data_IF_898154126957
#
_entry.id   IF_898154126957
#
_cell.length_a   1.000
_cell.length_b   1.000
_cell.length_c   1.000
_cell.angle_alpha   90.00
_cell.angle_beta   90.00
_cell.angle_gamma   90.00
#
_symmetry.space_group_name_H-M   'P 1'
#
loop_
_entity.id
_entity.type
_entity.pdbx_description
1 polymer ?
#
# COMPACT_ATOMS: atom_id res chain seq x y z
N UNK A 1 9.51 -18.44 -5.48
CA UNK A 1 9.27 -17.23 -4.78
C UNK A 1 9.53 -16.18 -5.82
N UNK A 2 8.51 -15.31 -5.77
CA UNK A 2 8.29 -14.04 -7.02
C UNK A 2 9.41 -12.66 -5.93
N UNK A 3 10.54 -12.48 -6.95
CA UNK A 3 11.67 -11.73 -6.48
C UNK A 3 10.26 -10.19 -5.87
N UNK A 4 11.05 -9.00 -4.97
CA UNK A 4 9.96 -8.13 -5.07
C UNK A 4 9.78 -6.74 -6.16
N UNK A 5 10.76 -7.24 -6.74
CA UNK A 5 11.10 -6.19 -8.20
C UNK A 5 9.97 -6.76 -9.22
N UNK A 6 9.70 -8.12 -9.41
CA UNK A 6 8.70 -8.60 -10.11
C UNK A 6 7.07 -8.41 -9.32
N UNK A 7 7.38 -8.62 -8.40
CA UNK A 7 5.60 -8.04 -7.78
C UNK A 7 5.83 -6.68 -8.23
N UNK A 8 6.64 -5.46 -7.86
CA UNK A 8 6.49 -4.51 -8.59
C UNK A 8 6.31 -4.19 -9.89
N UNK A 9 6.77 -4.84 -10.84
CA UNK A 9 6.38 -5.10 -12.33
C UNK A 9 5.14 -5.23 -12.55
N UNK A 10 4.64 -6.48 -11.68
CA UNK A 10 3.03 -6.74 -11.95
C UNK A 10 2.36 -5.98 -11.54
N UNK A 11 2.60 -4.80 -10.57
CA UNK A 11 1.25 -4.16 -9.95
C UNK A 11 2.03 -3.10 -10.86
N UNK A 12 2.47 -2.50 -11.48
CA UNK A 12 2.85 -1.54 -12.60
C UNK A 12 1.65 -1.91 -13.68
N UNK A 13 2.08 -3.03 -14.32
CA UNK A 13 1.04 -3.35 -15.27
C UNK A 13 0.24 -3.84 -15.16
N UNK A 14 -0.69 -4.11 -13.80
CA UNK A 14 -1.59 -4.03 -13.20
C UNK A 14 -2.49 -2.51 -13.37
N UNK A 15 -2.14 -1.92 -12.76
CA UNK A 15 -2.20 -0.27 -12.89
C UNK A 15 -2.41 0.30 -14.33
N UNK A 16 -1.57 -0.25 -14.80
CA UNK A 16 -1.94 0.34 -16.51
C UNK A 16 -2.41 -0.01 -17.20
N UNK A 17 -3.50 -1.17 -16.77
CA UNK A 17 -4.31 -2.80 -17.66
C UNK A 17 -5.61 -2.04 -16.76
N UNK A 18 -5.76 -1.67 -15.68
CA UNK A 18 -7.17 -1.11 -15.12
C UNK A 18 -7.21 0.40 -14.49
N UNK A 19 -6.72 1.08 -15.51
CA UNK A 19 -6.75 2.36 -15.40
C UNK A 19 -8.41 2.92 -15.43
N UNK A 20 -8.57 3.60 -15.28
CA UNK A 20 -10.47 4.23 -15.02
C UNK A 20 -10.52 4.89 -16.91
N UNK A 21 -9.83 5.73 -17.27
CA UNK A 21 -9.50 5.82 -18.29
C UNK A 21 -9.55 5.18 -19.47
N UNK A 22 -9.56 3.84 -19.21
CA UNK A 22 -8.93 2.72 -20.60
C UNK A 22 -7.73 2.07 -20.15
N UNK A 23 -7.40 0.67 -20.90
CA UNK A 23 -6.23 0.29 -20.63
C UNK A 23 -4.82 1.41 -21.36
N UNK A 24 -4.30 1.73 -20.48
CA UNK A 24 -2.54 2.39 -21.07
C UNK A 24 -1.98 1.71 -21.64
N UNK A 25 -1.27 2.21 -22.85
CA UNK A 25 -0.02 1.28 -23.53
C UNK A 25 1.40 1.41 -22.48
N UNK A 26 2.19 0.60 -23.07
CA UNK A 26 3.51 0.62 -22.41
C UNK A 26 3.72 2.25 -22.72
N UNK A 27 3.92 2.59 -24.21
CA UNK A 27 4.12 3.92 -24.57
C UNK A 27 3.72 4.82 -23.90
N UNK A 28 2.28 4.48 -23.82
CA UNK A 28 1.13 5.77 -23.20
C UNK A 28 1.92 6.20 -21.94
N UNK A 29 2.17 5.17 -21.06
CA UNK A 29 2.36 5.31 -19.98
C UNK A 29 4.07 6.12 -19.93
N UNK A 30 4.87 5.55 -20.70
CA UNK A 30 6.13 6.06 -21.03
C UNK A 30 6.44 7.50 -21.03
N UNK A 31 5.30 8.32 -22.11
CA UNK A 31 4.83 9.67 -22.46
C UNK A 31 4.48 10.25 -21.51
N UNK A 32 3.72 9.80 -20.47
CA UNK A 32 2.70 10.32 -19.30
C UNK A 32 4.24 10.99 -18.01
N UNK A 33 5.06 9.55 -18.28
CA UNK A 33 5.71 9.75 -17.36
C UNK A 33 7.27 10.53 -17.47
N UNK A 34 7.21 10.73 -19.06
CA UNK A 34 8.39 11.56 -19.68
C UNK A 34 10.22 10.80 -19.28
N UNK A 35 9.25 9.40 -19.70
CA UNK A 35 10.35 8.25 -19.49
C UNK A 35 10.77 8.08 -20.77
N UNK A 36 11.61 6.69 -21.60
CA UNK A 36 12.17 6.16 -22.53
C UNK A 36 10.90 5.04 -22.79
N UNK A 37 10.35 5.30 -24.42
CA UNK A 37 9.37 4.63 -24.55
C UNK A 37 9.36 2.70 -24.10
N UNK A 38 10.68 1.75 -23.89
CA UNK A 38 10.91 0.83 -23.69
C UNK A 38 11.11 0.84 -21.81
N UNK A 39 10.96 1.88 -21.20
CA UNK A 39 11.07 1.68 -19.99
C UNK A 39 10.38 1.34 -18.83
N UNK A 40 9.37 1.38 -19.23
CA UNK A 40 8.09 0.80 -19.05
C UNK A 40 7.73 -1.04 -19.07
N UNK A 41 8.12 -1.31 -20.49
CA UNK A 41 8.48 -2.43 -20.14
C UNK A 41 9.54 -3.36 -19.66
N UNK A 42 10.40 -2.71 -19.12
CA UNK A 42 11.71 -3.08 -18.51
C UNK A 42 11.40 -3.22 -16.95
N UNK A 43 10.31 -2.56 -16.83
CA UNK A 43 9.99 -2.27 -14.91
C UNK A 43 9.28 -3.43 -15.22
N UNK A 44 8.00 -3.30 -16.10
CA UNK A 44 6.75 -4.58 -15.88
C UNK A 44 7.47 -6.05 -15.54
N UNK A 45 8.75 -5.91 -17.00
CA UNK A 45 9.13 -7.40 -16.99
C UNK A 45 10.22 -7.62 -15.74
N UNK A 46 10.81 -6.62 -14.69
CA UNK A 46 12.04 -6.80 -13.88
C UNK A 46 13.07 -6.73 -14.25
N UNK A 47 13.49 -6.75 -15.58
CA UNK A 47 14.82 -6.65 -16.32
C UNK A 47 15.42 -5.46 -15.88
N UNK A 48 14.54 -3.94 -15.67
CA UNK A 48 15.47 -2.85 -14.86
C UNK A 48 14.40 -2.89 -13.61
N UNK A 49 15.32 -2.48 -12.77
CA UNK A 49 14.79 -1.80 -11.25
C UNK A 49 14.31 -0.21 -11.53
N UNK A 50 12.94 -0.21 -10.97
CA UNK A 50 12.39 1.27 -11.07
C UNK A 50 13.35 1.70 -9.71
N UNK A 51 13.99 3.13 -9.94
CA UNK A 51 13.91 4.27 -9.01
C UNK A 51 12.58 4.12 -7.70
N UNK A 52 13.05 5.04 -6.31
CA UNK A 52 12.10 5.37 -5.63
C UNK A 52 11.17 6.56 -6.11
N UNK A 53 12.26 7.01 -6.99
CA UNK A 53 11.55 8.66 -8.12
C UNK A 53 10.68 7.81 -8.59
N UNK A 54 11.19 7.11 -9.71
CA UNK A 54 10.22 6.23 -10.46
C UNK A 54 9.09 6.15 -10.09
N UNK A 55 9.17 5.21 -8.95
CA UNK A 55 7.57 5.13 -8.02
C UNK A 55 6.65 5.74 -7.49
N UNK A 56 7.22 7.06 -6.87
CA UNK A 56 6.71 8.10 -6.48
C UNK A 56 6.18 8.84 -8.04
N UNK A 57 6.82 8.52 -8.97
CA UNK A 57 6.26 9.25 -10.26
C UNK A 57 5.06 8.59 -10.48
N UNK A 58 4.87 7.14 -10.76
CA UNK A 58 3.81 5.71 -11.21
C UNK A 58 2.94 6.02 -9.60
N UNK A 59 3.00 6.68 -8.70
CA UNK A 59 2.24 6.72 -7.45
C UNK A 59 1.27 7.85 -7.51
N UNK A 60 2.10 8.98 -7.95
CA UNK A 60 1.34 10.01 -8.45
C UNK A 60 0.45 10.23 -9.66
N UNK A 61 1.13 9.30 -10.66
CA UNK A 61 0.10 9.26 -12.14
C UNK A 61 -1.19 8.30 -11.74
N UNK A 62 -1.57 7.64 -10.89
CA UNK A 62 -2.23 6.33 -10.59
C UNK A 62 -2.82 7.20 -9.69
N UNK A 63 -2.81 8.00 -8.72
CA UNK A 63 -3.24 8.34 -7.51
C UNK A 63 -3.11 7.48 -6.25
N UNK A 64 -2.28 6.60 -6.24
CA UNK A 64 -2.21 5.70 -5.23
C UNK A 64 -1.14 5.93 -4.01
N UNK A 65 -1.38 5.48 -3.14
CA UNK A 65 0.48 4.95 -1.96
C UNK A 65 1.62 4.77 -3.13
N UNK A 66 2.49 5.24 -2.74
CA UNK A 66 3.98 4.64 -3.18
C UNK A 66 3.83 3.30 -2.47
N UNK A 67 3.15 2.94 -1.24
CA UNK A 67 3.41 1.29 -0.44
C UNK A 67 1.97 0.47 -1.46
N UNK A 68 1.59 0.84 -2.09
CA UNK A 68 1.23 -0.26 -3.36
C UNK A 68 1.95 -0.87 -3.99
N UNK A 69 2.88 -0.55 -4.27
CA UNK A 69 4.17 -1.47 -4.82
C UNK A 69 4.85 -2.45 -4.16
N UNK A 70 4.39 -2.38 -2.55
CA UNK A 70 5.07 -2.94 -2.14
C UNK A 70 4.43 -4.21 -0.96
N UNK A 71 4.28 -5.54 -1.55
CA UNK A 71 3.17 -6.60 -0.25
C UNK A 71 3.13 -6.63 0.68
N UNK A 72 4.03 -6.21 1.79
CA UNK A 72 4.78 -6.60 3.05
C UNK A 72 4.22 -5.00 3.79
N UNK A 73 3.65 -3.95 2.85
CA UNK A 73 3.01 -2.82 3.21
C UNK A 73 1.85 -2.11 2.93
N UNK A 74 1.02 -3.25 1.79
CA UNK A 74 -0.17 -3.35 1.51
C UNK A 74 -1.07 -3.80 2.95
N UNK A 75 -1.57 -3.02 3.37
CA UNK A 75 -2.54 -3.27 4.55
C UNK A 75 -4.01 -3.64 3.68
N UNK A 76 -4.34 -4.80 3.51
CA UNK A 76 -5.43 -5.17 2.57
C UNK A 76 -6.47 -5.58 4.06
N UNK A 77 -6.23 -5.23 4.77
CA UNK A 77 -6.99 -5.72 6.43
C UNK A 77 -8.70 -5.01 5.96
N UNK A 78 -9.20 -6.03 5.70
CA UNK A 78 -11.15 -5.26 5.55
C UNK A 78 -11.36 -4.68 7.32
N UNK A 79 -10.60 -4.79 8.32
CA UNK A 79 -10.67 -4.22 9.70
C UNK A 79 -10.66 -2.94 9.22
N UNK A 80 -9.37 -2.44 8.77
CA UNK A 80 -8.63 -1.39 8.37
C UNK A 80 -9.34 -0.26 7.24
N UNK A 81 -10.40 -1.48 6.82
CA UNK A 81 -10.97 -0.77 5.20
C UNK A 81 -12.26 0.13 6.24
N UNK A 82 -13.03 -0.94 7.36
CA UNK A 82 -14.00 -0.53 8.18
C UNK A 82 -14.11 0.81 8.91
N UNK A 83 -12.32 0.44 9.89
CA UNK A 83 -12.24 2.02 10.83
C UNK A 83 -12.10 2.85 9.75
N UNK A 84 -11.37 3.36 8.88
CA UNK A 84 -11.45 4.40 7.82
C UNK A 84 -12.60 4.93 7.71
N UNK A 85 -13.95 3.66 7.00
CA UNK A 85 -14.94 4.20 7.15
C UNK A 85 -15.82 4.81 7.85
N UNK A 86 -15.83 3.77 9.14
CA UNK A 86 -16.31 4.29 10.64
C UNK A 86 -16.03 5.58 11.28
N UNK A 87 -14.88 5.72 11.10
CA UNK A 87 -14.36 6.79 11.67
C UNK A 87 -14.50 8.61 10.07
N UNK A 88 -14.73 7.97 9.25
CA UNK A 88 -14.66 9.17 8.34
C UNK A 88 -15.80 10.38 8.48
N UNK A 89 -15.74 11.34 8.76
CA UNK A 89 -15.99 12.65 8.84
C UNK A 89 -16.64 12.79 10.54
N UNK A 90 -15.61 11.97 11.12
CA UNK A 90 -15.87 12.49 12.70
C UNK A 90 -14.62 14.09 12.87
N UNK A 91 -14.96 14.70 13.76
CA UNK A 91 -14.69 15.28 13.97
C UNK A 91 -13.37 15.14 14.80
N UNK A 92 -12.42 16.31 14.89
CA UNK A 92 -10.91 15.79 15.46
C UNK A 92 -10.96 15.33 17.22
N UNK A 93 -11.46 15.68 17.58
CA UNK A 93 -11.93 15.20 19.16
C UNK A 93 -12.66 14.18 18.86
N UNK A 94 -13.35 13.66 18.62
CA UNK A 94 -14.06 12.33 18.68
C UNK A 94 -13.03 10.62 17.96
N UNK A 95 -12.65 11.70 16.76
CA UNK A 95 -11.22 10.96 16.11
C UNK A 95 -9.85 10.54 17.04
N UNK A 96 -10.33 11.39 17.69
CA UNK A 96 -8.64 11.37 19.28
C UNK A 96 -9.15 9.97 20.63
N UNK A 97 -10.49 10.28 20.51
CA UNK A 97 -11.35 9.52 21.73
C UNK A 97 -11.22 8.18 21.39
N UNK A 98 -11.80 8.23 19.85
CA UNK A 98 -11.71 6.88 18.95
C UNK A 98 -9.98 5.98 19.25
N UNK A 99 -9.08 6.81 18.90
CA UNK A 99 -7.61 6.34 19.22
C UNK A 99 -7.29 5.59 20.57
N UNK A 100 -7.28 6.77 21.59
CA UNK A 100 -7.65 6.63 23.18
C UNK A 100 -7.97 5.40 23.55
N UNK A 101 -9.24 4.74 23.02
CA UNK A 101 -9.67 3.62 23.14
C UNK A 101 -9.08 2.36 22.61
N UNK A 102 -8.47 2.50 21.66
CA UNK A 102 -8.20 1.37 21.04
C UNK A 102 -6.66 1.25 21.58
N UNK A 103 -5.85 2.00 22.29
CA UNK A 103 -4.70 2.35 23.16
C UNK A 103 -5.42 1.83 24.39
N UNK A 104 -6.30 1.94 25.18
CA UNK A 104 -6.44 1.50 26.32
C UNK A 104 -6.72 -0.08 26.19
N UNK A 105 -7.81 -0.18 25.29
CA UNK A 105 -7.98 -2.11 24.92
C UNK A 105 -6.27 -2.71 24.71
N UNK A 106 -5.38 -1.98 24.14
CA UNK A 106 -3.72 -2.84 24.59
C UNK A 106 -3.63 -3.29 25.41
N UNK A 107 -3.46 -1.68 26.28
CA UNK A 107 -2.79 -1.53 27.60
C UNK A 107 -3.31 -2.59 28.54
N UNK A 108 -4.98 -3.05 28.62
CA UNK A 108 -5.77 -3.46 29.30
C UNK A 108 -5.14 -5.10 28.90
N UNK A 109 -5.42 -5.42 27.60
CA UNK A 109 -4.65 -6.84 26.94
C UNK A 109 -3.10 -6.96 27.73
N UNK A 110 -2.67 -6.11 27.55
CA UNK A 110 -1.55 -6.35 27.81
C UNK A 110 -0.90 -6.70 29.59
N UNK A 111 -2.04 -6.03 29.91
CA UNK A 111 -1.78 -6.41 31.84
C UNK A 111 -2.44 -7.51 32.28
N UNK A 112 -3.86 -7.78 31.62
CA UNK A 112 -4.00 -9.37 31.67
C UNK A 112 -3.42 -10.32 31.77
N UNK A 113 -2.57 -10.38 29.93
CA UNK A 113 -1.79 -11.31 29.78
C UNK A 113 -0.46 -11.17 30.91
N UNK A 114 -0.15 -10.07 31.26
CA UNK A 114 1.16 -10.32 32.14
C UNK A 114 0.62 -10.74 33.53
N UNK A 115 -0.87 -10.91 33.96
CA UNK A 115 -0.79 -11.77 35.07
C UNK A 115 -1.66 -12.91 35.03
N UNK A 116 -1.16 -13.25 33.89
CA UNK A 116 -1.27 -15.32 33.68
C UNK A 116 0.32 -15.77 34.08
N UNK A 117 0.07 -16.82 35.01
CA UNK A 117 1.26 -17.32 35.31
C UNK A 117 1.68 -17.91 34.20
N UNK A 118 3.22 -17.93 34.01
CA UNK A 118 3.79 -18.68 32.76
C UNK A 118 3.96 -20.17 33.28
N UNK A 119 2.66 -20.65 32.70
CA UNK A 119 3.04 -22.76 32.58
C UNK A 119 4.11 -22.78 32.77
N UNK A 120 4.88 -23.58 33.42
CA UNK A 120 5.97 -24.30 33.60
C UNK A 120 6.27 -25.18 32.50
N UNK A 121 7.24 -25.30 31.84
CA UNK A 121 7.45 -26.49 30.25
C UNK A 121 7.92 -27.60 31.15
#
# INVERSE_FOLDING_TARGET
MTTLYEHIGHKIRELRTTYPKGTLSQEALAEKLKVASNTVSRWETGKYKPTPKDLDSLARFFAVSITTFFPDLETDDPRVAALTSATGGLEKKDFEEVIRYAQFRKARRAMENAKRPKKKA
#
